data_IF_371970744259
#
_entry.id   IF_371970744259
#
_cell.length_a   1.000
_cell.length_b   1.000
_cell.length_c   1.000
_cell.angle_alpha   90.00
_cell.angle_beta   90.00
_cell.angle_gamma   90.00
#
_symmetry.space_group_name_H-M   'P 1'
#
loop_
_entity.id
_entity.type
_entity.pdbx_description
1 polymer ?
#
# COMPACT_ATOMS: atom_id res chain seq x y z
N UNK A 1 -35.73 22.32 3.85
CA UNK A 1 -35.45 21.51 5.00
C UNK A 1 -34.88 23.05 6.13
N UNK A 2 -35.47 23.55 6.69
CA UNK A 2 -34.96 24.27 7.94
C UNK A 2 -34.14 23.54 9.41
N UNK A 3 -33.40 23.63 9.17
CA UNK A 3 -32.12 23.32 10.34
C UNK A 3 -32.67 23.89 11.77
N UNK A 4 -33.02 23.18 12.72
CA UNK A 4 -33.32 23.36 13.80
C UNK A 4 -32.57 24.15 14.47
N UNK A 5 -32.64 25.51 15.57
CA UNK A 5 -31.91 26.57 15.46
C UNK A 5 -30.48 26.57 16.57
N UNK A 6 -30.25 25.33 16.90
CA UNK A 6 -28.79 25.35 17.52
C UNK A 6 -28.56 24.18 17.30
N UNK A 7 -27.62 23.88 16.09
CA UNK A 7 -26.45 22.95 15.53
C UNK A 7 -25.37 22.77 15.26
N UNK A 8 -24.27 22.58 15.92
CA UNK A 8 -23.02 22.94 16.04
C UNK A 8 -22.06 22.45 14.80
N UNK A 9 -22.53 21.63 13.89
CA UNK A 9 -22.02 21.34 12.99
C UNK A 9 -22.95 20.11 12.59
N UNK A 10 -22.80 19.86 10.61
CA UNK A 10 -24.02 19.10 10.43
C UNK A 10 -22.87 17.97 9.46
N UNK A 11 -23.15 16.85 9.00
CA UNK A 11 -22.85 15.51 8.07
C UNK A 11 -23.38 15.58 7.17
N UNK A 12 -22.69 15.80 5.93
CA UNK A 12 -23.05 15.76 4.73
C UNK A 12 -22.40 14.55 4.05
N UNK A 13 -22.95 13.51 2.99
CA UNK A 13 -22.82 12.83 2.73
C UNK A 13 -22.21 11.40 3.64
N UNK A 14 -22.77 10.85 4.44
CA UNK A 14 -23.02 10.20 5.98
C UNK A 14 -22.21 8.97 5.75
N UNK A 15 -22.54 8.15 4.33
CA UNK A 15 -21.92 6.91 4.35
C UNK A 15 -20.74 6.73 2.98
N UNK A 16 -20.45 8.16 2.66
CA UNK A 16 -19.67 8.12 1.32
C UNK A 16 -20.61 7.36 0.13
N UNK A 17 -21.87 7.63 -0.16
CA UNK A 17 -22.57 6.70 -0.83
C UNK A 17 -23.16 7.92 -1.93
N UNK A 18 -22.93 9.13 -1.69
CA UNK A 18 -23.23 10.36 -2.74
C UNK A 18 -21.97 11.02 -3.72
N UNK A 19 -21.67 10.94 -4.81
CA UNK A 19 -20.66 11.24 -5.59
C UNK A 19 -21.12 13.00 -5.53
N UNK A 20 -20.26 13.88 -4.44
CA UNK A 20 -20.01 15.67 -4.43
C UNK A 20 -20.20 15.66 -5.98
N UNK A 21 -20.78 16.84 -6.05
CA UNK A 21 -20.84 17.53 -7.26
C UNK A 21 -20.10 18.48 -6.45
N UNK A 22 -19.39 19.31 -7.20
CA UNK A 22 -18.38 20.41 -6.39
C UNK A 22 -19.05 21.67 -6.80
N UNK A 23 -19.79 21.90 -5.92
CA UNK A 23 -20.41 23.04 -5.54
C UNK A 23 -19.79 24.19 -4.61
N UNK A 24 -19.07 25.03 -4.23
CA UNK A 24 -18.30 25.46 -3.64
C UNK A 24 -19.66 26.99 -3.17
N UNK A 25 -19.80 26.91 -1.58
CA UNK A 25 -20.90 28.15 -1.63
C UNK A 25 -19.52 28.90 -0.50
N UNK A 26 -19.56 30.68 -0.80
CA UNK A 26 -18.89 31.48 -0.78
C UNK A 26 -18.73 31.77 0.66
N UNK A 27 -19.17 31.25 1.81
CA UNK A 27 -19.42 31.66 3.39
C UNK A 27 -18.06 31.23 3.99
N UNK A 28 -17.31 30.54 3.53
CA UNK A 28 -15.72 30.05 4.54
C UNK A 28 -15.99 29.22 5.52
N UNK A 29 -17.25 28.89 6.15
CA UNK A 29 -17.42 28.25 7.30
C UNK A 29 -17.50 26.69 7.06
N UNK A 30 -16.20 25.87 7.24
CA UNK A 30 -16.22 24.44 7.07
C UNK A 30 -16.53 23.50 7.90
N UNK A 31 -18.43 23.22 8.40
CA UNK A 31 -18.16 22.39 9.26
C UNK A 31 -17.63 21.19 9.11
N UNK A 32 -16.89 20.54 10.13
CA UNK A 32 -16.21 19.32 10.25
C UNK A 32 -17.11 18.54 11.46
N UNK A 33 -17.59 17.38 10.97
CA UNK A 33 -17.97 16.20 11.78
C UNK A 33 -18.05 15.14 11.24
N UNK A 34 -17.29 14.28 10.38
CA UNK A 34 -16.56 12.81 10.36
C UNK A 34 -18.08 11.81 10.08
N UNK A 35 -18.17 10.72 9.10
CA UNK A 35 -18.36 9.65 9.03
C UNK A 35 -17.81 8.74 10.47
N UNK A 36 -18.45 7.96 11.13
CA UNK A 36 -17.68 7.27 12.19
C UNK A 36 -16.59 7.03 11.76
N UNK A 37 -15.40 7.88 12.36
CA UNK A 37 -13.95 7.95 12.08
C UNK A 37 -13.12 7.89 10.45
N UNK A 38 -14.31 7.18 9.49
CA UNK A 38 -13.45 7.16 8.39
C UNK A 38 -13.65 8.43 6.99
N UNK A 39 -14.83 9.07 7.20
CA UNK A 39 -14.99 9.70 6.42
C UNK A 39 -13.71 11.34 5.90
N UNK A 40 -12.71 11.38 7.57
CA UNK A 40 -12.36 12.16 7.46
C UNK A 40 -11.02 12.22 6.65
N UNK A 41 -10.25 11.12 7.24
CA UNK A 41 -9.44 10.90 6.41
C UNK A 41 -8.72 10.52 4.78
N UNK A 42 -10.73 9.71 4.37
CA UNK A 42 -9.97 10.20 2.86
C UNK A 42 -10.90 11.41 2.09
N UNK A 43 -11.60 12.27 3.15
CA UNK A 43 -11.46 13.41 2.19
C UNK A 43 -10.29 14.38 2.51
N UNK A 44 -9.96 14.41 3.59
CA UNK A 44 -8.72 15.56 4.18
C UNK A 44 -7.79 15.40 2.70
N UNK A 45 -7.42 14.12 2.69
CA UNK A 45 -6.06 13.87 1.60
C UNK A 45 -6.35 14.35 0.15
N UNK A 46 -6.80 14.35 -0.40
CA UNK A 46 -7.27 15.00 -1.62
C UNK A 46 -7.62 16.48 -1.43
N UNK A 47 -8.27 16.87 -0.68
CA UNK A 47 -8.55 18.32 -0.26
C UNK A 47 -7.32 19.19 0.17
N UNK A 48 -6.57 18.15 0.62
CA UNK A 48 -5.13 18.51 1.08
C UNK A 48 -3.89 18.81 -0.42
N UNK A 49 -4.12 18.06 -0.83
CA UNK A 49 -3.66 17.69 -1.91
C UNK A 49 -3.86 18.62 -3.25
N UNK A 50 -5.40 19.60 -3.05
CA UNK A 50 -5.64 20.36 -4.03
C UNK A 50 -5.51 21.66 -3.32
N UNK A 51 -4.51 22.10 -2.23
CA UNK A 51 -4.27 23.31 -1.46
C UNK A 51 -5.36 23.96 -0.93
N UNK A 52 -6.74 22.53 -0.48
CA UNK A 52 -7.79 23.60 0.05
C UNK A 52 -7.60 23.60 1.19
N UNK A 53 -6.96 22.30 2.03
CA UNK A 53 -6.46 22.35 3.76
C UNK A 53 -5.25 22.36 3.82
N UNK A 54 -4.54 23.07 4.80
CA UNK A 54 -3.36 23.39 5.18
C UNK A 54 -2.87 21.68 5.01
N UNK A 55 -1.59 21.41 5.18
CA UNK A 55 -0.58 20.03 5.30
C UNK A 55 -1.09 19.59 7.15
N UNK A 56 -0.74 20.44 7.66
CA UNK A 56 -0.67 20.50 9.13
C UNK A 56 -2.11 20.09 9.55
N UNK A 57 -2.94 20.31 8.93
CA UNK A 57 -4.20 20.24 9.05
C UNK A 57 -4.62 18.77 9.03
N UNK A 58 -4.06 17.95 8.38
CA UNK A 58 -4.13 16.38 7.38
C UNK A 58 -3.28 15.73 8.38
N UNK A 59 -1.82 16.35 8.83
CA UNK A 59 -0.95 15.81 9.82
C UNK A 59 -1.76 15.24 11.11
N UNK A 60 -2.80 16.45 11.87
CA UNK A 60 -3.09 16.27 12.90
C UNK A 60 -4.37 15.10 13.17
N UNK A 61 -4.86 14.90 11.90
CA UNK A 61 -5.57 13.56 11.89
C UNK A 61 -4.75 12.28 12.39
N UNK A 62 -3.74 12.20 12.00
CA UNK A 62 -2.76 11.12 12.70
C UNK A 62 -2.80 10.98 14.03
N UNK A 63 -2.82 11.82 14.78
CA UNK A 63 -2.80 12.29 16.11
C UNK A 63 -4.25 11.38 17.11
N UNK A 64 -5.21 11.24 15.94
CA UNK A 64 -6.49 10.97 16.20
C UNK A 64 -6.16 9.54 16.09
N UNK A 65 -5.59 8.94 14.90
CA UNK A 65 -5.53 7.56 14.85
C UNK A 65 -5.13 6.64 16.08
N UNK A 66 -4.04 7.40 16.83
CA UNK A 66 -3.52 6.72 17.56
C UNK A 66 -4.50 6.42 18.69
N UNK A 67 -5.72 6.84 18.93
CA UNK A 67 -7.09 6.31 19.19
C UNK A 67 -7.98 5.18 18.79
N UNK A 68 -7.64 4.88 17.74
CA UNK A 68 -8.25 4.05 16.78
C UNK A 68 -8.43 2.91 16.86
N UNK A 69 -9.62 1.97 17.06
CA UNK A 69 -9.60 0.27 16.71
C UNK A 69 -10.07 -0.19 15.62
N UNK A 70 -10.96 0.99 15.16
CA UNK A 70 -11.44 0.26 13.79
C UNK A 70 -10.49 -0.19 12.34
N UNK A 71 -10.63 -1.01 11.85
CA UNK A 71 -9.82 -1.53 10.68
C UNK A 71 -9.90 -0.53 9.53
N UNK A 72 -10.67 0.05 9.06
CA UNK A 72 -10.71 1.12 8.65
C UNK A 72 -9.92 2.46 8.55
N UNK A 73 -9.72 3.09 9.17
CA UNK A 73 -9.13 3.92 9.58
C UNK A 73 -7.76 4.07 9.65
N UNK A 74 -6.74 2.73 9.93
CA UNK A 74 -5.97 2.12 10.22
C UNK A 74 -4.90 1.97 8.95
N UNK A 75 -6.33 1.14 7.61
CA UNK A 75 -6.33 0.65 5.94
C UNK A 75 -6.23 2.08 5.20
N UNK A 76 -7.14 3.43 5.55
CA UNK A 76 -6.82 4.42 5.22
C UNK A 76 -5.16 5.43 5.22
N UNK A 77 -4.72 5.15 6.46
CA UNK A 77 -3.23 5.35 7.10
C UNK A 77 -2.04 4.82 6.20
N UNK A 78 -2.70 3.61 6.56
CA UNK A 78 -1.85 2.61 5.25
C UNK A 78 -1.61 3.08 4.49
N UNK A 79 -2.64 3.27 3.40
CA UNK A 79 -2.77 3.51 2.28
C UNK A 79 -1.90 4.42 1.54
N UNK A 80 -2.47 5.99 2.09
CA UNK A 80 -1.55 7.02 2.10
C UNK A 80 -0.49 7.38 2.62
N UNK A 81 0.03 6.81 3.63
CA UNK A 81 1.28 6.77 4.46
C UNK A 81 2.37 6.04 3.06
N UNK A 82 1.93 4.87 2.42
CA UNK A 82 2.85 4.17 1.62
C UNK A 82 2.67 4.68 0.73
N UNK A 83 1.35 5.38 -0.17
CA UNK A 83 1.80 6.48 -1.55
C UNK A 83 2.56 7.25 -1.16
N UNK A 84 2.84 8.21 0.06
CA UNK A 84 3.26 9.18 0.49
C UNK A 84 4.95 8.98 0.65
N UNK A 85 5.06 7.44 1.11
CA UNK A 85 6.58 7.02 1.27
C UNK A 85 7.22 6.58 -0.21
N UNK A 86 6.34 6.10 -1.14
CA UNK A 86 6.74 5.79 -2.17
C UNK A 86 7.45 6.68 -3.35
N UNK A 87 6.48 8.04 -2.95
CA UNK A 87 6.41 8.96 -4.39
C UNK A 87 7.44 10.24 -3.18
N UNK A 88 7.43 10.05 -2.30
CA UNK A 88 8.59 11.43 -1.05
C UNK A 88 9.65 10.73 -0.49
N UNK A 89 10.15 9.15 -0.97
CA UNK A 89 11.23 8.77 -0.42
C UNK A 89 12.68 9.86 -0.86
N UNK A 90 12.63 10.55 -1.58
CA UNK A 90 13.71 11.27 -2.11
C UNK A 90 14.07 13.11 -1.72
N UNK A 91 13.16 12.78 -0.71
CA UNK A 91 12.65 14.59 -0.16
C UNK A 91 13.23 14.70 1.13
N UNK A 92 13.79 15.88 1.36
CA UNK A 92 14.53 16.23 2.34
C UNK A 92 13.85 15.78 3.59
N UNK A 93 12.52 16.28 3.66
CA UNK A 93 11.76 15.83 5.08
C UNK A 93 11.06 14.60 4.98
N UNK A 94 11.71 13.82 4.48
CA UNK A 94 11.58 12.18 4.64
C UNK A 94 11.53 11.49 5.41
N UNK A 95 12.23 11.89 6.56
CA UNK A 95 12.98 11.10 7.94
C UNK A 95 12.03 11.74 8.88
N UNK A 96 11.43 12.90 8.73
CA UNK A 96 10.38 13.70 9.99
C UNK A 96 9.29 13.26 9.46
N UNK A 97 9.04 12.92 8.36
CA UNK A 97 7.60 12.52 8.24
C UNK A 97 7.54 10.95 8.41
N UNK A 98 8.16 10.02 8.41
CA UNK A 98 8.58 8.19 8.84
C UNK A 98 8.74 8.36 10.26
N UNK A 99 9.44 9.50 11.34
CA UNK A 99 9.54 9.51 12.53
C UNK A 99 8.40 9.78 13.06
N UNK A 100 7.31 10.91 12.72
CA UNK A 100 6.02 11.07 12.81
C UNK A 100 5.01 9.87 12.71
N UNK A 101 5.26 9.33 11.66
CA UNK A 101 3.92 7.78 11.53
C UNK A 101 4.98 7.02 12.48
N UNK A 102 5.97 6.25 12.76
CA UNK A 102 6.53 5.76 13.71
C UNK A 102 6.26 5.67 15.10
N UNK A 103 6.13 6.90 15.51
CA UNK A 103 5.16 7.29 16.89
C UNK A 103 3.47 6.79 16.68
N UNK A 104 2.80 7.37 15.72
CA UNK A 104 1.64 6.57 15.45
C UNK A 104 0.99 5.44 15.85
N UNK A 105 2.49 4.41 14.65
CA UNK A 105 1.83 3.58 14.62
C UNK A 105 2.67 2.55 15.73
N UNK A 106 4.11 2.78 16.04
CA UNK A 106 4.33 1.62 16.84
C UNK A 106 3.48 1.22 18.55
N UNK A 107 3.33 2.40 18.97
CA UNK A 107 2.46 1.93 19.96
C UNK A 107 1.65 1.02 19.84
N UNK A 108 0.75 0.99 19.11
CA UNK A 108 -0.26 0.28 18.96
C UNK A 108 -0.09 -1.18 17.99
N UNK A 109 0.86 -1.37 17.23
CA UNK A 109 1.65 -2.39 16.60
C UNK A 109 1.84 -3.42 17.55
N UNK A 110 2.98 -2.78 18.72
CA UNK A 110 3.35 -3.45 20.49
C UNK A 110 1.89 -3.97 21.04
N UNK A 111 1.12 -2.72 21.03
CA UNK A 111 -0.05 -3.55 21.63
C UNK A 111 -0.74 -4.70 20.91
N UNK A 112 -0.94 -4.73 19.93
CA UNK A 112 -1.43 -6.19 19.40
C UNK A 112 -0.64 -7.20 19.69
N UNK A 113 0.96 -6.60 19.64
CA UNK A 113 2.19 -8.26 19.90
C UNK A 113 1.98 -8.68 18.62
N UNK A 114 2.56 -10.44 18.35
CA UNK A 114 3.46 -11.02 17.45
C UNK A 114 2.35 -12.25 16.80
N UNK A 115 1.96 -12.44 17.67
CA UNK A 115 1.00 -13.61 17.86
C UNK A 115 0.12 -13.45 16.86
N UNK A 116 -1.02 -14.54 16.17
CA UNK A 116 -2.07 -14.85 15.10
C UNK A 116 -2.91 -14.76 16.22
N UNK A 117 -2.80 -14.01 17.37
CA UNK A 117 -4.34 -14.18 18.37
C UNK A 117 -5.08 -12.80 17.37
N UNK A 118 -6.21 -12.63 18.24
CA UNK A 118 -7.69 -12.12 18.72
C UNK A 118 -8.61 -11.64 16.63
N UNK A 119 -9.40 -11.26 16.98
CA UNK A 119 -10.23 -11.39 15.60
C UNK A 119 -9.59 -10.49 14.61
N UNK A 120 -10.86 -10.93 13.88
CA UNK A 120 -10.17 -10.67 12.09
C UNK A 120 -9.68 -9.00 11.46
N UNK A 121 -10.32 -8.28 12.60
CA UNK A 121 -9.88 -6.72 12.60
C UNK A 121 -8.34 -6.69 12.98
N UNK A 122 -8.35 -7.48 14.12
CA UNK A 122 -7.22 -7.24 14.91
C UNK A 122 -5.96 -7.49 14.22
N UNK A 123 -6.01 -8.69 13.39
CA UNK A 123 -5.03 -9.37 13.04
C UNK A 123 -4.69 -8.49 11.29
N UNK A 124 -5.99 -8.39 10.69
CA UNK A 124 -5.37 -7.08 9.95
C UNK A 124 -5.20 -6.15 10.40
N UNK A 125 -5.14 -5.12 11.01
CA UNK A 125 -4.37 -3.93 11.64
C UNK A 125 -3.31 -4.72 11.47
N UNK A 126 -2.74 -5.45 12.53
CA UNK A 126 -1.34 -6.01 12.50
C UNK A 126 -0.68 -6.17 11.22
N UNK A 127 -1.06 -6.57 10.16
CA UNK A 127 -0.84 -7.02 9.18
C UNK A 127 -0.40 -5.88 8.31
N UNK A 128 -0.95 -4.81 7.93
CA UNK A 128 -0.98 -3.80 7.50
C UNK A 128 0.16 -2.50 8.35
N UNK A 129 -0.03 -2.63 9.84
CA UNK A 129 0.88 -1.84 10.49
C UNK A 129 2.76 -2.67 9.93
N UNK A 130 2.68 -3.81 9.81
CA UNK A 130 4.11 -4.59 10.26
C UNK A 130 4.21 -4.46 8.78
N UNK A 131 3.24 -4.36 7.83
CA UNK A 131 3.68 -3.89 6.41
C UNK A 131 4.34 -2.51 6.22
N UNK A 132 3.58 -1.40 6.77
CA UNK A 132 4.28 -0.16 6.74
C UNK A 132 5.43 0.00 7.24
N UNK A 133 5.60 -0.59 8.68
CA UNK A 133 7.60 -0.85 9.58
C UNK A 133 8.56 -1.74 8.54
N UNK A 134 7.67 -2.40 7.46
CA UNK A 134 8.60 -2.95 6.46
C UNK A 134 9.26 -1.95 5.11
N UNK A 135 8.06 -1.40 4.99
CA UNK A 135 8.56 -0.77 3.78
C UNK A 135 9.45 0.46 4.33
N UNK A 136 9.41 1.08 5.86
CA UNK A 136 10.62 1.89 6.08
C UNK A 136 11.25 1.36 7.10
N UNK A 137 11.53 0.15 6.82
CA UNK A 137 12.73 -0.80 6.91
C UNK A 137 13.21 -1.57 8.58
N UNK A 138 12.04 -1.27 9.38
CA UNK A 138 12.32 -1.57 10.55
C UNK A 138 12.30 -3.55 10.74
N UNK A 139 13.87 -3.10 11.37
CA UNK A 139 14.25 -5.18 11.26
C UNK A 139 13.17 -5.89 11.87
N UNK A 140 12.88 -5.65 12.86
CA UNK A 140 11.92 -6.93 13.45
C UNK A 140 11.05 -7.00 12.85
N UNK A 141 10.23 -6.04 11.94
CA UNK A 141 9.38 -6.66 11.34
C UNK A 141 9.15 -7.22 10.12
N UNK A 142 10.61 -6.71 9.23
CA UNK A 142 10.94 -7.59 8.40
C UNK A 142 11.84 -8.97 8.66
N UNK A 143 12.21 -9.29 10.32
CA UNK A 143 12.12 -10.87 10.58
C UNK A 143 10.97 -11.63 10.53
N UNK A 144 10.41 -11.02 11.14
CA UNK A 144 8.44 -11.57 10.94
C UNK A 144 7.75 -12.05 9.93
N UNK A 145 8.17 -10.53 8.82
CA UNK A 145 7.63 -11.18 7.59
C UNK A 145 8.01 -12.42 6.68
N UNK A 146 9.64 -11.92 6.97
CA UNK A 146 10.55 -13.00 6.75
C UNK A 146 10.12 -14.49 7.33
N UNK A 147 9.84 -14.28 8.66
CA UNK A 147 9.35 -15.97 9.37
C UNK A 147 8.03 -16.74 8.79
N UNK A 148 7.30 -15.42 8.81
CA UNK A 148 5.50 -15.52 8.07
C UNK A 148 6.06 -16.22 6.72
N UNK A 149 6.46 -15.71 5.52
CA UNK A 149 7.02 -15.87 4.82
C UNK A 149 7.06 -17.97 4.50
N UNK A 150 8.30 -18.27 5.17
CA UNK A 150 8.56 -19.47 4.93
C UNK A 150 7.63 -20.79 5.76
N UNK A 151 6.72 -19.61 6.58
CA UNK A 151 5.31 -21.32 7.71
C UNK A 151 4.36 -21.16 6.66
N UNK A 152 4.13 -19.88 5.47
CA UNK A 152 3.20 -20.02 4.36
C UNK A 152 3.40 -21.01 3.25
N UNK A 153 5.04 -21.27 3.15
CA UNK A 153 5.55 -21.45 2.14
C UNK A 153 5.59 -23.26 2.24
N UNK A 154 6.00 -23.51 3.74
CA UNK A 154 6.14 -24.80 4.43
C UNK A 154 4.78 -25.56 5.11
N UNK A 155 3.55 -24.96 4.62
CA UNK A 155 2.12 -24.83 5.19
C UNK A 155 1.24 -25.77 3.80
N UNK A 156 0.69 -26.90 4.16
CA UNK A 156 -0.37 -26.93 3.43
C UNK A 156 -1.74 -26.15 3.28
N UNK A 157 -2.00 -25.59 4.65
CA UNK A 157 -2.94 -24.51 4.68
C UNK A 157 -2.72 -23.08 3.97
N UNK A 158 -4.08 -22.88 3.43
CA UNK A 158 -3.88 -21.54 2.88
C UNK A 158 -4.12 -20.23 3.91
N UNK A 159 -2.86 -19.18 3.94
CA UNK A 159 -3.10 -17.90 4.84
C UNK A 159 -4.15 -17.01 4.69
N UNK A 160 -4.28 -16.32 5.18
CA UNK A 160 -4.75 -15.24 5.47
C UNK A 160 -4.47 -14.48 3.93
N UNK A 161 -5.33 -13.68 3.22
CA UNK A 161 -5.64 -13.63 1.74
C UNK A 161 -4.96 -12.11 2.08
N UNK A 162 -4.63 -11.22 3.02
CA UNK A 162 -3.84 -10.07 3.30
C UNK A 162 -2.30 -10.03 3.70
N UNK A 163 -2.14 -11.60 4.07
CA UNK A 163 -0.86 -11.47 4.96
C UNK A 163 -0.08 -12.06 3.63
N UNK A 164 -0.87 -12.73 3.48
CA UNK A 164 0.71 -13.43 1.91
C UNK A 164 0.25 -12.97 0.69
N UNK A 165 -0.68 -11.33 0.40
CA UNK A 165 -0.28 -10.35 -0.25
C UNK A 165 1.25 -9.25 0.50
N UNK A 166 1.08 -8.92 1.51
CA UNK A 166 1.95 -8.60 2.26
C UNK A 166 3.62 -9.27 2.50
N UNK A 167 3.66 -10.66 2.91
CA UNK A 167 4.68 -11.20 3.44
C UNK A 167 5.58 -11.54 1.63
N UNK A 168 4.59 -12.45 0.30
CA UNK A 168 5.15 -12.44 -0.58
C UNK A 168 6.26 -11.01 -1.06
N UNK A 169 5.34 -10.16 -1.10
CA UNK A 169 5.75 -8.44 -1.37
C UNK A 169 7.32 -7.99 -0.62
N UNK A 170 7.46 -7.72 0.90
CA UNK A 170 8.57 -7.86 1.35
C UNK A 170 9.51 -9.00 1.85
N UNK A 171 9.40 -10.22 1.44
CA UNK A 171 9.80 -11.32 1.54
C UNK A 171 11.06 -11.17 0.02
N UNK A 172 10.29 -10.70 -1.14
CA UNK A 172 11.06 -10.57 -2.36
C UNK A 172 11.86 -9.59 -1.92
N UNK A 173 11.29 -8.76 -1.36
CA UNK A 173 12.35 -7.21 -1.38
C UNK A 173 13.60 -7.56 -0.27
N UNK A 174 13.81 -8.41 0.52
CA UNK A 174 14.52 -8.29 1.74
C UNK A 174 15.08 -9.93 1.87
N UNK A 175 14.42 -10.90 1.20
CA UNK A 175 14.73 -12.30 0.67
C UNK A 175 16.24 -12.79 -0.06
N UNK A 176 16.67 -11.81 -0.55
CA UNK A 176 17.44 -11.71 -2.17
C UNK A 176 17.12 -13.10 -3.33
N UNK A 177 18.07 -13.38 -3.39
CA UNK A 177 18.20 -14.04 -5.06
C UNK A 177 17.01 -15.62 -4.60
N UNK A 178 17.51 -16.08 -3.75
CA UNK A 178 17.12 -17.07 -2.90
C UNK A 178 15.05 -17.03 -3.32
N UNK A 179 14.62 -16.23 -2.24
CA UNK A 179 13.63 -16.08 -2.32
C UNK A 179 12.93 -15.84 -3.68
N UNK A 180 13.62 -14.65 -4.29
CA UNK A 180 12.95 -14.41 -5.56
C UNK A 180 12.91 -15.34 -6.94
N UNK A 181 13.80 -16.24 -6.81
CA UNK A 181 13.99 -17.73 -7.63
C UNK A 181 12.50 -18.15 -7.43
N UNK A 182 12.64 -18.71 -6.04
CA UNK A 182 11.59 -19.21 -5.08
C UNK A 182 9.98 -18.84 -6.15
N UNK A 183 9.78 -17.69 -5.73
CA UNK A 183 8.79 -16.60 -6.10
C UNK A 183 8.68 -17.01 -7.47
N UNK A 184 9.60 -16.68 -8.06
CA UNK A 184 9.79 -16.79 -9.37
C UNK A 184 8.83 -18.33 -10.05
N UNK A 185 9.35 -18.88 -9.28
CA UNK A 185 8.90 -20.58 -10.36
C UNK A 185 7.41 -20.80 -9.75
N UNK A 186 7.11 -20.28 -8.42
CA UNK A 186 5.51 -20.13 -8.48
C UNK A 186 4.84 -19.48 -9.56
N UNK A 187 5.15 -18.36 -9.84
CA UNK A 187 4.83 -17.98 -11.08
C UNK A 187 4.57 -18.04 -11.75
N UNK A 188 5.66 -19.02 -12.09
CA UNK A 188 6.16 -19.85 -14.19
C UNK A 188 5.04 -21.27 -13.93
N UNK A 189 4.46 -21.86 -12.50
CA UNK A 189 3.83 -22.83 -12.17
C UNK A 189 2.32 -22.65 -12.92
N UNK A 190 2.33 -23.95 -13.74
CA UNK A 190 0.62 -23.57 -14.67
C UNK A 190 -0.54 -24.21 -13.63
N UNK A 191 -0.35 -23.68 -12.61
CA UNK A 191 -1.74 -23.68 -11.72
C UNK A 191 -1.89 -22.60 -10.78
N UNK A 192 -1.26 -21.79 -11.31
CA UNK A 192 -1.35 -20.78 -10.81
C UNK A 192 -2.96 -19.22 -11.49
N UNK A 193 -3.71 -19.87 -10.01
CA UNK A 193 -5.52 -19.04 -10.81
C UNK A 193 -4.80 -17.54 -11.16
N UNK A 194 -5.48 -16.73 -12.10
CA UNK A 194 -5.12 -14.99 -12.55
C UNK A 194 -5.11 -14.43 -11.63
N UNK A 195 -5.93 -14.33 -9.98
CA UNK A 195 -5.29 -13.33 -9.06
C UNK A 195 -4.42 -14.03 -8.48
N UNK A 196 -3.89 -15.54 -8.44
CA UNK A 196 -2.51 -16.17 -7.68
C UNK A 196 -1.31 -15.01 -8.79
N UNK A 197 -1.32 -15.49 -9.37
CA UNK A 197 -0.60 -14.67 -10.87
C UNK A 197 -0.21 -13.52 -10.62
N UNK A 198 -1.23 -12.31 -10.62
CA UNK A 198 -1.02 -10.82 -10.49
C UNK A 198 -0.43 -10.65 -8.80
N UNK A 199 -0.83 -11.89 -7.76
CA UNK A 199 -0.24 -11.70 -6.21
C UNK A 199 1.27 -11.96 -6.33
N UNK A 200 1.95 -12.67 -7.35
CA UNK A 200 2.89 -13.20 -7.44
C UNK A 200 4.02 -12.10 -8.49
N UNK A 201 3.03 -11.86 -9.25
CA UNK A 201 4.29 -10.48 -10.38
C UNK A 201 4.53 -9.55 -9.54
N UNK A 202 3.32 -8.88 -8.59
CA UNK A 202 3.56 -8.06 -7.83
C UNK A 202 4.46 -7.78 -6.94
N UNK A 203 4.85 -9.38 -6.37
CA UNK A 203 5.83 -9.65 -5.35
C UNK A 203 7.08 -9.57 -5.70
N UNK A 204 7.18 -10.19 -7.22
CA UNK A 204 8.81 -9.93 -7.97
C UNK A 204 9.21 -8.69 -8.29
N UNK A 205 8.33 -7.77 -8.46
CA UNK A 205 8.41 -6.50 -8.64
C UNK A 205 9.35 -5.42 -7.88
N UNK A 206 9.25 -5.74 -6.78
CA UNK A 206 9.75 -5.27 -5.00
C UNK A 206 11.27 -6.06 -4.84
N UNK A 207 11.91 -6.55 -5.71
CA UNK A 207 13.52 -6.69 -5.59
C UNK A 207 14.07 -5.49 -5.84
N UNK A 208 14.73 -5.79 -4.65
CA UNK A 208 16.26 -4.54 -4.98
C UNK A 208 16.88 -4.87 -5.76
N UNK A 209 17.35 -6.44 -6.11
CA UNK A 209 18.23 -6.39 -7.17
C UNK A 209 17.71 -6.31 -8.89
N UNK A 210 18.45 -5.12 -9.51
CA UNK A 210 17.94 -4.97 -10.83
C UNK A 210 18.09 -5.71 -11.53
N UNK A 211 19.63 -6.86 -11.64
CA UNK A 211 19.58 -7.98 -12.30
C UNK A 211 18.12 -8.70 -12.30
N UNK A 212 17.37 -8.98 -11.15
CA UNK A 212 15.96 -9.71 -10.99
C UNK A 212 15.03 -9.24 -12.04
N UNK A 213 15.21 -7.72 -12.07
CA UNK A 213 13.66 -6.75 -12.48
C UNK A 213 14.39 -6.67 -14.11
N UNK A 214 15.34 -6.43 -14.16
CA UNK A 214 16.12 -6.61 -16.08
C UNK A 214 15.38 -8.27 -16.38
N UNK A 215 15.81 -9.38 -16.02
CA UNK A 215 15.75 -10.41 -16.48
C UNK A 215 14.02 -10.69 -16.17
N UNK A 216 13.33 -10.03 -15.31
CA UNK A 216 12.00 -10.33 -15.89
C UNK A 216 11.07 -9.89 -16.72
N UNK A 217 11.39 -7.88 -17.40
CA UNK A 217 11.63 -7.47 -18.12
C UNK A 217 11.74 -8.19 -19.76
N UNK A 218 13.00 -8.32 -19.97
CA UNK A 218 13.29 -9.24 -20.87
C UNK A 218 12.29 -10.38 -21.30
N UNK A 219 12.30 -11.68 -20.56
CA UNK A 219 11.30 -12.48 -20.58
C UNK A 219 9.88 -12.06 -20.76
N UNK A 220 9.32 -10.96 -20.41
CA UNK A 220 8.36 -10.82 -20.60
C UNK A 220 7.93 -10.13 -22.18
N UNK A 221 8.39 -10.26 -22.84
CA UNK A 221 8.37 -9.28 -24.24
C UNK A 221 8.31 -10.67 -24.68
N UNK A 222 8.48 -11.88 -24.67
CA UNK A 222 8.29 -13.34 -24.96
C UNK A 222 6.78 -13.74 -24.90
N UNK A 223 6.06 -13.79 -25.68
CA UNK A 223 4.27 -14.06 -25.52
C UNK A 223 3.92 -15.13 -25.11
N UNK A 224 4.81 -16.31 -25.13
CA UNK A 224 4.87 -17.52 -24.56
C UNK A 224 5.02 -17.40 -22.98
N UNK A 225 5.52 -16.49 -22.86
CA UNK A 225 5.96 -16.52 -21.26
C UNK A 225 4.86 -15.58 -20.59
N UNK A 226 4.44 -14.53 -21.20
CA UNK A 226 3.36 -13.57 -20.00
C UNK A 226 2.65 -13.06 -21.63
N UNK A 227 1.74 -13.06 -21.48
CA UNK A 227 0.31 -12.32 -22.24
C UNK A 227 0.64 -10.72 -22.06
N UNK A 228 0.46 -9.94 -23.02
CA UNK A 228 0.17 -8.61 -23.07
C UNK A 228 -0.64 -7.94 -22.25
N UNK A 229 -1.97 -8.52 -21.70
CA UNK A 229 -2.54 -7.59 -20.38
C UNK A 229 -1.45 -7.69 -19.31
N UNK A 230 -0.87 -9.28 -18.93
CA UNK A 230 -0.02 -9.39 -18.11
C UNK A 230 1.28 -8.61 -17.68
N UNK A 231 1.68 -7.78 -19.19
CA UNK A 231 3.04 -7.19 -19.33
C UNK A 231 2.87 -5.66 -19.49
N UNK A 232 1.16 -5.45 -19.32
CA UNK A 232 1.08 -4.23 -19.15
C UNK A 232 0.99 -4.16 -17.65
N UNK A 233 0.61 -4.68 -16.83
CA UNK A 233 0.44 -4.75 -15.43
C UNK A 233 1.26 -4.79 -14.84
N UNK A 234 2.60 -5.66 -15.46
CA UNK A 234 4.40 -5.87 -14.86
C UNK A 234 4.64 -4.47 -15.32
N UNK A 235 4.49 -3.58 -16.26
CA UNK A 235 4.92 -2.71 -17.10
C UNK A 235 4.66 -1.45 -15.83
N UNK A 236 3.51 -1.52 -15.42
CA UNK A 236 2.60 -0.73 -14.51
C UNK A 236 3.38 -0.58 -13.02
N UNK A 237 2.89 -2.28 -12.53
CA UNK A 237 4.04 -2.40 -11.02
C UNK A 237 5.00 -1.84 -10.63
N UNK A 238 6.03 -1.94 -12.10
CA UNK A 238 7.49 -1.46 -11.78
C UNK A 238 7.48 -0.18 -12.04
N UNK A 239 6.69 0.95 -12.42
CA UNK A 239 6.70 1.87 -12.38
C UNK A 239 5.96 2.79 -11.13
N UNK A 240 5.34 1.75 -10.51
CA UNK A 240 4.98 2.21 -9.02
C UNK A 240 5.77 1.99 -8.36
N UNK A 241 7.32 1.08 -8.37
CA UNK A 241 7.95 1.19 -7.24
C UNK A 241 8.96 1.68 -7.32
N UNK A 242 9.54 2.75 -6.20
CA UNK A 242 10.46 3.58 -6.01
C UNK A 242 11.83 2.92 -6.54
N UNK A 243 12.28 1.65 -6.28
CA UNK A 243 13.12 0.58 -6.41
C UNK A 243 13.50 0.34 -8.16
N UNK A 244 12.28 0.25 -8.58
CA UNK A 244 12.72 0.07 -9.91
C UNK A 244 12.29 0.85 -10.95
N UNK A 245 11.45 2.03 -10.75
CA UNK A 245 10.89 3.01 -11.47
C UNK A 245 11.67 3.32 -12.86
N UNK A 246 12.82 3.85 -12.12
CA UNK A 246 13.94 4.25 -13.41
C UNK A 246 14.52 2.88 -14.21
N UNK A 247 14.50 2.00 -13.79
CA UNK A 247 14.93 0.72 -14.87
C UNK A 247 13.84 0.42 -15.35
N UNK A 248 12.46 0.51 -15.23
CA UNK A 248 11.31 0.29 -16.09
C UNK A 248 11.17 1.43 -17.20
N UNK A 249 11.17 2.91 -17.16
CA UNK A 249 11.26 3.88 -18.23
C UNK A 249 12.38 3.64 -18.76
N UNK A 250 13.51 3.50 -18.56
CA UNK A 250 14.57 3.00 -19.27
C UNK A 250 14.74 1.80 -20.42
N UNK A 251 14.00 0.71 -20.09
CA UNK A 251 13.59 -0.35 -20.52
C UNK A 251 12.33 -0.11 -21.63
N UNK A 252 11.40 1.32 -21.34
CA UNK A 252 10.62 1.32 -22.45
C UNK A 252 11.25 2.17 -23.60
N UNK A 253 12.10 2.83 -23.24
CA UNK A 253 12.42 3.78 -24.24
C UNK A 253 13.29 3.09 -24.97
N UNK A 254 14.16 1.99 -24.27
CA UNK A 254 15.20 1.54 -25.34
C UNK A 254 14.44 0.16 -25.84
N UNK A 255 13.35 -0.28 -25.41
CA UNK A 255 12.62 -1.65 -26.21
C UNK A 255 11.27 -0.91 -27.03
N UNK A 256 10.91 0.31 -27.27
CA UNK A 256 9.86 0.68 -27.42
C UNK A 256 9.27 0.36 -29.26
N UNK A 257 10.18 -0.21 -29.87
CA UNK A 257 10.08 -0.70 -31.10
C UNK A 257 9.18 -2.15 -30.88
N UNK A 258 9.90 -2.91 -30.04
CA UNK A 258 9.67 -4.21 -29.62
C UNK A 258 8.27 -4.19 -28.95
N UNK A 259 8.27 -3.06 -27.61
CA UNK A 259 7.12 -3.41 -27.22
C UNK A 259 6.09 -2.74 -28.17
N UNK A 260 5.72 -2.28 -29.22
CA UNK A 260 4.44 -1.49 -30.09
C UNK A 260 4.47 -2.72 -30.86
N UNK A 261 5.44 -3.60 -31.14
CA UNK A 261 4.66 -4.76 -32.08
C UNK A 261 3.93 -6.06 -31.35
N UNK A 262 3.90 -5.90 -29.79
CA UNK A 262 3.12 -6.93 -28.65
C UNK A 262 2.14 -6.76 -28.94
#
# INVERSE_FOLDING_TARGET
MTLPSEIDWLKANSDMRGLPSHRQDKSGERCFRFSKKLAPINSIYPTCSSGHVPLETALNLLLYIEREEDYYPWFTMYEKTSSIIKNFSSNSYYREFTDVIDKVMMPYLNKLGWDDSGDSKTREIRILLTSLAAEMGFKEQIGWMMTAYWKIFGSSKKAHPLLEKHVYKYAVRYGGQEVWNHVMSIFTSTNASTSESELFLKALTYSTNHSNINRLLERSLNDDFMQVTQFLVLLKLIGEEPSTNKLGWLFVKTKWKEIVKK
#
